data_IF_034018119656
#
_entry.id   IF_034018119656
#
_cell.length_a   1.000
_cell.length_b   1.000
_cell.length_c   1.000
_cell.angle_alpha   90.00
_cell.angle_beta   90.00
_cell.angle_gamma   90.00
#
_symmetry.space_group_name_H-M   'P 1'
#
loop_
_entity.id
_entity.type
_entity.pdbx_description
1 polymer ?
#
# COMPACT_ATOMS: atom_id res chain seq x y z
N UNK A 1 21.39 19.57 -0.79
CA UNK A 1 21.24 18.73 -2.08
C UNK A 1 22.33 17.42 -1.82
N UNK A 2 22.15 16.73 -2.81
CA UNK A 2 22.41 15.35 -2.79
C UNK A 2 22.04 14.33 -1.30
N UNK A 3 23.33 14.19 -0.89
CA UNK A 3 22.35 13.35 0.26
C UNK A 3 21.91 13.95 1.44
N UNK A 4 21.68 15.03 1.75
CA UNK A 4 20.70 15.79 2.34
C UNK A 4 19.83 15.96 1.98
N UNK A 5 19.23 15.52 0.90
CA UNK A 5 17.73 15.18 0.60
C UNK A 5 16.94 14.24 0.92
N UNK A 6 15.41 14.15 0.70
CA UNK A 6 15.25 13.42 1.40
C UNK A 6 15.49 11.54 0.27
N UNK A 7 15.53 11.87 -0.66
CA UNK A 7 15.95 10.93 -1.29
C UNK A 7 17.42 10.12 -1.27
N UNK A 8 18.55 11.10 -0.79
CA UNK A 8 19.80 10.56 -0.20
C UNK A 8 19.85 10.23 1.17
N UNK A 9 18.53 10.50 1.81
CA UNK A 9 18.46 9.94 3.33
C UNK A 9 18.59 8.57 3.55
N UNK A 10 16.69 8.53 1.83
CA UNK A 10 16.73 6.70 1.93
C UNK A 10 17.92 6.49 1.24
N UNK A 11 19.27 6.63 0.47
CA UNK A 11 20.17 5.91 -0.33
C UNK A 11 21.11 5.58 1.46
N UNK A 12 21.21 6.77 1.93
CA UNK A 12 22.30 6.47 2.92
C UNK A 12 21.51 5.23 4.24
N UNK A 13 20.25 5.71 4.37
CA UNK A 13 19.56 3.74 5.18
C UNK A 13 20.04 2.95 4.30
N UNK A 14 19.93 2.50 2.93
CA UNK A 14 20.13 1.39 2.32
C UNK A 14 21.60 1.23 2.84
N UNK A 15 22.22 2.05 2.39
CA UNK A 15 23.98 1.33 2.44
C UNK A 15 24.28 0.81 4.12
N UNK A 16 23.46 1.27 5.37
CA UNK A 16 23.95 1.29 6.60
C UNK A 16 23.04 -0.06 7.28
N UNK A 17 22.14 -0.27 6.07
CA UNK A 17 21.41 -1.42 6.34
C UNK A 17 22.67 -3.10 6.40
N UNK A 18 23.02 -3.52 7.67
CA UNK A 18 23.46 -4.53 7.53
C UNK A 18 22.80 -6.14 6.92
N UNK A 19 23.96 -6.98 6.56
CA UNK A 19 23.43 -8.23 5.81
C UNK A 19 23.27 -8.74 7.14
N UNK A 20 22.11 -9.40 6.99
CA UNK A 20 21.41 -10.51 7.89
C UNK A 20 21.81 -11.73 7.84
N UNK A 21 22.23 -12.53 8.55
CA UNK A 21 23.05 -13.95 8.57
C UNK A 21 21.84 -15.01 8.47
N UNK A 22 21.58 -15.50 7.21
CA UNK A 22 20.26 -16.60 6.90
C UNK A 22 20.23 -17.59 8.45
N UNK A 23 19.14 -18.14 8.84
CA UNK A 23 18.77 -19.51 10.20
C UNK A 23 19.87 -20.36 9.76
N UNK A 24 19.53 -20.91 8.60
CA UNK A 24 20.55 -22.13 8.54
C UNK A 24 21.59 -21.94 8.42
N UNK A 25 22.47 -20.51 7.61
CA UNK A 25 23.81 -20.17 7.87
C UNK A 25 24.44 -20.44 9.41
N UNK A 26 23.48 -19.57 10.13
CA UNK A 26 23.77 -19.83 12.13
C UNK A 26 23.54 -20.74 12.69
N UNK A 27 22.92 -21.69 12.02
CA UNK A 27 22.47 -23.59 12.39
C UNK A 27 23.91 -24.32 11.90
N UNK A 28 24.61 -23.91 10.76
CA UNK A 28 25.36 -24.58 10.31
C UNK A 28 27.00 -24.42 10.83
N UNK A 29 27.19 -23.07 10.94
CA UNK A 29 28.08 -22.78 11.67
C UNK A 29 27.95 -23.06 13.10
N UNK A 30 26.92 -23.08 13.86
CA UNK A 30 26.87 -23.67 14.97
C UNK A 30 27.05 -24.97 15.14
N UNK A 31 26.84 -25.89 14.19
CA UNK A 31 26.86 -27.48 14.14
C UNK A 31 28.56 -27.50 13.66
N UNK A 32 28.63 -26.89 12.83
CA UNK A 32 30.70 -26.67 12.74
C UNK A 32 31.51 -26.63 13.96
N UNK A 33 30.99 -25.71 14.66
CA UNK A 33 31.38 -25.33 15.89
C UNK A 33 31.65 -26.81 16.84
N UNK A 34 30.14 -27.15 16.93
CA UNK A 34 30.37 -28.59 17.83
C UNK A 34 30.62 -29.34 17.36
N UNK A 35 31.10 -29.76 16.06
CA UNK A 35 31.84 -31.24 15.09
C UNK A 35 33.08 -30.53 15.86
N UNK A 36 33.45 -29.74 15.28
CA UNK A 36 35.20 -28.95 15.10
C UNK A 36 35.81 -29.39 16.72
N UNK A 37 34.52 -28.63 17.93
CA UNK A 37 35.40 -28.91 19.53
C UNK A 37 35.25 -30.23 19.26
N UNK A 38 34.32 -31.65 19.26
CA UNK A 38 33.92 -32.40 19.05
C UNK A 38 35.52 -33.34 18.89
N UNK A 39 35.95 -32.86 17.26
CA UNK A 39 36.46 -33.28 17.08
C UNK A 39 38.37 -33.01 17.48
N UNK A 40 38.38 -31.79 18.09
CA UNK A 40 39.55 -31.55 18.67
C UNK A 40 39.87 -32.07 19.87
N UNK A 41 38.86 -32.37 20.74
CA UNK A 41 38.87 -33.14 21.69
C UNK A 41 39.13 -34.18 21.72
N UNK A 42 38.74 -35.38 20.81
CA UNK A 42 38.72 -36.75 20.76
C UNK A 42 40.67 -36.38 19.72
N UNK A 43 41.16 -35.81 18.94
CA UNK A 43 42.40 -35.80 18.91
C UNK A 43 43.36 -35.62 19.66
N UNK A 44 43.54 -34.50 20.69
CA UNK A 44 43.94 -34.49 22.10
C UNK A 44 43.82 -35.89 22.47
N UNK A 45 42.90 -36.26 23.08
CA UNK A 45 42.81 -37.74 23.57
C UNK A 45 43.81 -38.59 23.06
N UNK A 46 43.73 -38.95 21.56
CA UNK A 46 44.23 -39.70 21.22
C UNK A 46 45.62 -39.52 21.37
N UNK A 47 46.11 -38.58 20.87
CA UNK A 47 47.31 -37.84 20.96
C UNK A 47 48.26 -38.28 22.10
N UNK A 48 47.35 -37.73 23.42
CA UNK A 48 47.92 -38.17 24.89
C UNK A 48 47.84 -39.60 24.83
N UNK A 49 47.02 -40.13 24.60
CA UNK A 49 46.91 -41.82 24.97
C UNK A 49 48.02 -42.49 23.79
N UNK A 50 48.09 -42.28 22.67
CA UNK A 50 49.38 -42.55 22.39
C UNK A 50 50.80 -42.60 22.50
N UNK A 51 51.10 -40.82 23.12
CA UNK A 51 52.03 -40.76 23.92
C UNK A 51 52.59 -41.25 24.79
N UNK A 52 51.77 -41.76 25.61
CA UNK A 52 51.63 -42.47 27.31
C UNK A 52 51.56 -44.18 27.11
N UNK A 53 51.32 -44.76 25.27
CA UNK A 53 51.74 -45.97 25.35
C UNK A 53 52.93 -46.04 24.57
N UNK A 54 53.98 -45.21 24.47
CA UNK A 54 55.10 -44.97 23.86
C UNK A 54 55.19 -44.73 22.35
N UNK A 55 54.58 -44.04 21.52
CA UNK A 55 54.89 -44.02 19.93
C UNK A 55 55.10 -42.85 19.89
N UNK A 56 55.91 -42.52 18.71
CA UNK A 56 56.65 -41.73 18.56
C UNK A 56 55.39 -40.24 18.61
N UNK A 57 56.20 -39.03 18.97
CA UNK A 57 55.52 -38.03 18.77
C UNK A 57 55.04 -37.19 17.28
N UNK A 58 56.36 -37.88 16.60
CA UNK A 58 55.54 -37.71 14.90
C UNK A 58 54.33 -37.93 14.49
N UNK A 59 54.49 -39.27 14.73
CA UNK A 59 53.55 -40.11 14.10
C UNK A 59 51.97 -39.99 14.61
N UNK A 60 51.61 -39.54 16.29
CA UNK A 60 50.90 -39.48 16.71
C UNK A 60 50.27 -38.21 16.35
N UNK A 61 50.89 -37.11 15.96
CA UNK A 61 50.38 -36.22 15.40
C UNK A 61 50.13 -36.00 14.01
N UNK A 62 51.06 -36.85 13.28
CA UNK A 62 50.20 -37.07 12.05
C UNK A 62 48.52 -37.53 11.98
N UNK A 63 48.39 -38.71 12.66
CA UNK A 63 47.28 -39.77 13.20
C UNK A 63 46.17 -38.27 13.71
N UNK A 64 46.65 -37.34 14.46
CA UNK A 64 45.81 -36.63 14.93
C UNK A 64 45.47 -35.56 13.89
N UNK A 65 45.78 -35.06 12.96
CA UNK A 65 45.91 -34.04 11.95
C UNK A 65 44.90 -34.71 10.81
N UNK A 66 45.25 -36.25 10.57
CA UNK A 66 44.45 -36.97 9.64
C UNK A 66 43.18 -37.34 10.17
N UNK A 67 42.78 -37.44 11.53
CA UNK A 67 41.51 -37.24 11.83
C UNK A 67 41.09 -36.54 11.79
N UNK A 68 41.48 -35.65 12.07
CA UNK A 68 40.80 -33.55 11.97
C UNK A 68 40.17 -33.07 10.48
N UNK A 69 40.86 -33.29 9.68
CA UNK A 69 40.39 -33.36 8.77
C UNK A 69 39.68 -34.50 8.28
N UNK A 70 39.63 -35.43 8.59
CA UNK A 70 38.33 -36.49 8.31
C UNK A 70 36.90 -36.07 8.87
N UNK A 71 37.30 -35.40 9.84
CA UNK A 71 35.92 -35.02 10.51
C UNK A 71 35.27 -33.72 9.77
N UNK A 72 35.60 -32.81 9.08
CA UNK A 72 35.18 -31.64 8.30
C UNK A 72 33.58 -32.42 7.74
N UNK A 73 32.67 -31.97 7.30
CA UNK A 73 31.97 -32.62 6.86
C UNK A 73 31.75 -31.44 5.36
N UNK A 74 32.49 -31.81 4.48
CA UNK A 74 32.72 -30.85 3.41
C UNK A 74 31.50 -31.31 2.69
N UNK A 75 30.90 -32.49 2.73
CA UNK A 75 29.61 -32.91 1.62
C UNK A 75 28.59 -32.12 2.25
N UNK A 76 27.83 -31.37 3.08
CA UNK A 76 26.94 -30.52 3.64
C UNK A 76 27.04 -29.62 3.21
N UNK A 77 27.84 -28.60 3.22
CA UNK A 77 27.61 -27.55 2.39
C UNK A 77 27.00 -27.33 0.97
N UNK A 78 27.88 -29.02 0.25
CA UNK A 78 27.10 -29.37 -1.14
C UNK A 78 25.40 -29.59 -1.60
N UNK A 79 25.42 -30.46 -0.57
CA UNK A 79 24.24 -31.01 -0.15
C UNK A 79 22.65 -29.61 -0.12
N UNK A 80 23.17 -29.52 0.67
CA UNK A 80 22.46 -27.66 0.81
C UNK A 80 22.06 -26.79 -0.38
N UNK A 81 23.35 -26.72 -1.09
CA UNK A 81 23.64 -25.93 -2.06
C UNK A 81 22.49 -26.45 -2.88
N UNK A 82 22.82 -27.64 -3.62
CA UNK A 82 21.85 -28.00 -4.40
C UNK A 82 20.50 -28.43 -4.22
N UNK A 83 19.91 -28.40 -2.74
CA UNK A 83 18.55 -28.53 -1.99
C UNK A 83 17.78 -27.13 -2.33
N UNK A 84 18.79 -26.26 -2.18
CA UNK A 84 18.27 -24.56 -2.20
C UNK A 84 17.84 -24.32 -3.72
N UNK A 85 18.56 -24.40 -4.66
CA UNK A 85 18.79 -24.54 -6.18
C UNK A 85 17.63 -25.28 -6.48
N UNK A 86 17.33 -26.61 -5.94
CA UNK A 86 16.14 -27.34 -6.27
C UNK A 86 14.96 -26.35 -5.96
N UNK A 87 14.88 -25.97 -4.63
CA UNK A 87 13.59 -24.92 -4.71
C UNK A 87 13.81 -23.64 -5.18
N UNK A 88 14.95 -23.19 -5.15
CA UNK A 88 14.78 -21.77 -6.33
C UNK A 88 13.92 -22.04 -7.53
N UNK A 89 14.53 -23.34 -8.44
CA UNK A 89 13.85 -23.67 -9.36
C UNK A 89 12.36 -24.23 -9.66
N UNK A 90 11.71 -24.92 -8.12
CA UNK A 90 10.20 -24.70 -7.92
C UNK A 90 9.86 -23.46 -7.57
N UNK A 91 10.05 -22.18 -7.04
CA UNK A 91 9.99 -20.75 -6.96
C UNK A 91 9.56 -20.03 -8.37
N UNK A 92 11.02 -20.40 -9.22
CA UNK A 92 10.98 -19.97 -10.55
C UNK A 92 9.54 -20.12 -11.28
N UNK A 93 8.96 -21.61 -11.48
CA UNK A 93 8.26 -21.89 -11.77
C UNK A 93 6.86 -21.26 -11.91
N UNK A 94 6.93 -21.33 -10.75
CA UNK A 94 5.39 -20.01 -10.09
C UNK A 94 5.82 -18.92 -10.03
N UNK A 95 6.77 -18.29 -11.33
CA UNK A 95 6.76 -16.66 -11.36
C UNK A 95 7.58 -15.92 -10.21
N UNK A 96 8.16 -16.79 -9.32
CA UNK A 96 8.55 -16.11 -8.05
C UNK A 96 10.39 -15.95 -8.40
N UNK A 97 10.92 -15.16 -8.69
CA UNK A 97 12.59 -14.85 -9.29
C UNK A 97 12.99 -14.53 -7.74
N UNK A 98 14.19 -15.54 -7.37
CA UNK A 98 14.89 -15.46 -6.47
C UNK A 98 16.00 -14.96 -6.62
N UNK A 99 16.66 -13.81 -6.18
CA UNK A 99 17.83 -13.39 -6.55
C UNK A 99 19.19 -13.99 -5.64
N UNK A 100 18.75 -14.57 -4.40
CA UNK A 100 19.78 -15.38 -3.82
C UNK A 100 19.47 -16.66 -3.01
N UNK A 101 20.08 -17.69 -3.53
CA UNK A 101 19.72 -18.97 -3.12
C UNK A 101 19.49 -18.59 -1.65
N UNK A 102 20.07 -18.04 -0.50
CA UNK A 102 19.63 -18.13 0.87
C UNK A 102 18.25 -17.67 0.85
N UNK A 103 17.45 -16.77 0.60
CA UNK A 103 16.53 -16.44 0.19
C UNK A 103 15.28 -17.46 0.43
N UNK A 104 15.58 -18.61 -0.35
CA UNK A 104 14.57 -19.50 0.03
C UNK A 104 14.19 -20.09 0.82
N UNK A 105 15.32 -19.94 1.78
CA UNK A 105 15.45 -21.00 3.55
C UNK A 105 14.82 -19.60 4.87
N UNK A 106 15.07 -17.91 4.27
CA UNK A 106 14.27 -16.78 4.54
C UNK A 106 13.16 -17.00 4.73
N UNK A 107 12.54 -18.03 3.72
CA UNK A 107 11.20 -17.29 3.42
C UNK A 107 10.29 -18.47 3.89
N UNK A 108 10.87 -19.82 3.58
CA UNK A 108 10.69 -21.03 4.77
C UNK A 108 10.63 -20.72 6.16
N UNK A 109 10.98 -19.76 7.05
CA UNK A 109 11.68 -19.88 8.17
C UNK A 109 10.88 -18.69 8.48
N UNK A 110 9.92 -17.79 7.84
CA UNK A 110 9.46 -16.20 8.22
C UNK A 110 8.48 -16.50 8.81
N UNK A 111 8.65 -15.75 10.21
CA UNK A 111 7.38 -15.76 11.39
C UNK A 111 6.21 -14.27 11.34
N UNK A 112 6.93 -13.53 10.76
CA UNK A 112 6.18 -12.42 10.31
C UNK A 112 6.33 -11.28 8.99
N UNK A 113 5.20 -11.07 8.36
CA UNK A 113 5.16 -10.23 6.76
C UNK A 113 4.57 -9.37 7.46
N UNK A 114 5.42 -8.64 6.99
CA UNK A 114 5.11 -6.53 6.92
C UNK A 114 5.25 -6.53 5.35
N UNK A 115 3.61 -5.93 5.19
CA UNK A 115 3.08 -5.67 3.74
C UNK A 115 3.20 -4.07 3.76
N UNK A 116 3.53 -3.67 2.11
CA UNK A 116 3.14 -2.40 2.24
C UNK A 116 1.74 -2.25 1.99
N UNK A 117 1.10 -1.07 1.94
CA UNK A 117 -0.35 -1.45 1.63
C UNK A 117 -0.53 -1.51 -0.02
N UNK A 118 0.23 -0.21 -0.20
CA UNK A 118 -0.30 0.41 -1.76
C UNK A 118 0.39 -0.30 -2.95
N UNK A 119 -0.61 -0.91 -4.16
CA UNK A 119 0.49 -1.69 -5.21
C UNK A 119 0.80 -3.30 -4.42
N UNK A 120 1.17 -3.18 -3.72
CA UNK A 120 1.66 -4.87 -3.03
C UNK A 120 0.32 -5.54 -2.50
N UNK A 121 -0.84 -5.19 -1.76
CA UNK A 121 -1.83 -5.86 -0.90
C UNK A 121 -3.19 -4.85 -1.78
N UNK A 122 -3.23 -3.99 -2.18
CA UNK A 122 -3.79 -3.22 -3.23
C UNK A 122 -3.62 -3.40 -5.14
N UNK A 123 -4.39 -3.33 -5.48
CA UNK A 123 -4.25 -2.95 -6.92
C UNK A 123 -3.38 -2.17 -7.55
N UNK A 124 -3.43 -0.89 -6.73
CA UNK A 124 -2.83 0.94 -7.49
C UNK A 124 -3.59 0.87 -7.98
N UNK A 125 -5.30 0.86 -8.48
CA UNK A 125 -6.35 1.09 -9.20
C UNK A 125 -7.10 1.98 -8.34
N UNK A 126 -6.97 3.39 -8.11
CA UNK A 126 -8.50 3.75 -7.39
C UNK A 126 -9.67 3.30 -8.16
N UNK A 127 -10.75 2.84 -7.40
CA UNK A 127 -12.12 2.95 -8.16
C UNK A 127 -13.24 3.35 -7.72
N UNK A 128 -14.33 4.06 -7.94
CA UNK A 128 -15.23 4.45 -7.48
C UNK A 128 -16.21 3.46 -7.24
N UNK A 129 -16.64 3.51 -5.67
CA UNK A 129 -17.09 2.38 -5.65
C UNK A 129 -18.79 2.40 -5.04
N UNK A 130 -18.71 3.28 -4.60
CA UNK A 130 -20.16 4.04 -4.15
C UNK A 130 -20.55 5.72 -4.29
N UNK A 131 -21.82 5.78 -4.61
CA UNK A 131 -22.08 7.46 -4.79
C UNK A 131 -23.16 7.71 -3.96
N UNK A 132 -23.25 9.05 -3.49
CA UNK A 132 -24.06 9.51 -3.11
C UNK A 132 -24.90 10.92 -3.77
N UNK A 133 -26.19 10.68 -3.98
CA UNK A 133 -26.73 11.89 -4.64
C UNK A 133 -28.67 11.64 -3.84
N UNK A 134 -28.85 12.75 -3.74
CA UNK A 134 -30.30 13.19 -3.33
C UNK A 134 -30.67 12.74 -1.72
N UNK A 135 -29.57 12.54 -1.11
CA UNK A 135 -30.02 11.15 0.00
C UNK A 135 -30.14 9.79 -0.58
N UNK A 136 -29.87 9.73 -2.06
CA UNK A 136 -29.83 8.01 -2.18
C UNK A 136 -28.28 7.57 -2.43
N UNK A 137 -28.28 6.46 -1.91
CA UNK A 137 -26.81 6.00 -2.64
C UNK A 137 -27.10 5.20 -3.81
N UNK A 138 -25.93 5.03 -4.48
CA UNK A 138 -25.53 4.20 -5.05
C UNK A 138 -24.63 3.66 -5.27
N UNK A 139 -24.57 1.66 -5.81
CA UNK A 139 -23.55 1.16 -5.83
C UNK A 139 -23.07 1.29 -7.01
N UNK A 140 -21.84 1.64 -7.09
CA UNK A 140 -20.78 1.26 -8.24
C UNK A 140 -20.01 -0.06 -8.27
N UNK A 141 -19.92 -0.63 -7.49
CA UNK A 141 -19.40 -2.11 -7.25
C UNK A 141 -20.63 -2.94 -8.11
N UNK A 142 -22.05 -2.63 -8.38
CA UNK A 142 -22.32 -3.34 -9.16
C UNK A 142 -23.37 -2.52 -10.00
N UNK A 143 -22.34 -1.77 -10.82
CA UNK A 143 -23.10 -0.46 -11.60
C UNK A 143 -24.70 -0.94 -12.25
N UNK A 144 -25.56 0.53 -11.78
CA UNK A 144 -26.54 0.08 -12.43
C UNK A 144 -26.50 0.27 -13.79
N UNK A 145 -27.66 0.10 -14.68
CA UNK A 145 -27.58 0.02 -16.23
C UNK A 145 -27.91 1.44 -16.50
N UNK A 146 -27.07 1.70 -17.81
CA UNK A 146 -27.28 3.60 -17.61
C UNK A 146 -28.40 3.83 -18.03
N UNK A 147 -29.25 3.22 -18.50
CA UNK A 147 -31.10 3.57 -18.68
C UNK A 147 -31.27 3.88 -17.24
N UNK A 148 -31.48 2.98 -15.90
CA UNK A 148 -31.71 3.04 -14.48
C UNK A 148 -31.08 4.71 -13.70
N UNK A 149 -30.09 5.41 -14.28
CA UNK A 149 -29.67 6.80 -14.06
C UNK A 149 -30.55 7.50 -13.81
N UNK A 150 -31.16 8.31 -12.33
CA UNK A 150 -31.81 9.34 -12.41
C UNK A 150 -30.79 10.31 -12.77
N UNK A 151 -32.20 11.97 -13.03
CA UNK A 151 -31.54 13.04 -13.64
C UNK A 151 -30.17 13.25 -12.61
N UNK A 152 -30.19 13.82 -11.68
CA UNK A 152 -29.27 13.96 -10.30
C UNK A 152 -28.03 13.54 -10.67
N UNK A 153 -28.04 11.88 -10.89
CA UNK A 153 -26.74 10.82 -11.09
C UNK A 153 -26.47 11.18 -11.79
N UNK A 154 -27.03 11.87 -13.30
CA UNK A 154 -26.15 11.84 -14.39
C UNK A 154 -25.55 13.04 -14.43
N UNK A 155 -25.92 13.68 -13.41
CA UNK A 155 -25.82 15.16 -13.27
C UNK A 155 -24.42 15.28 -12.10
N UNK A 156 -24.23 14.30 -11.37
CA UNK A 156 -23.16 13.85 -10.39
C UNK A 156 -21.75 13.50 -11.50
N UNK A 157 -22.34 12.51 -12.31
CA UNK A 157 -21.28 11.39 -13.31
C UNK A 157 -20.95 12.83 -13.87
N UNK A 158 -21.75 13.69 -14.96
CA UNK A 158 -21.02 14.96 -15.76
C UNK A 158 -20.62 15.50 -15.37
N UNK A 159 -20.75 16.56 -14.19
CA UNK A 159 -20.10 17.45 -13.40
C UNK A 159 -19.04 16.80 -13.10
N UNK A 160 -18.98 15.63 -12.57
CA UNK A 160 -17.67 14.64 -11.91
C UNK A 160 -17.00 14.74 -13.32
N UNK A 161 -17.19 14.17 -14.29
CA UNK A 161 -16.21 14.11 -15.49
C UNK A 161 -15.62 15.29 -16.38
N UNK A 162 -16.44 16.40 -16.70
CA UNK A 162 -16.25 17.48 -17.48
C UNK A 162 -14.81 18.32 -16.17
N UNK A 163 -14.81 18.18 -14.83
CA UNK A 163 -13.96 18.44 -13.75
C UNK A 163 -13.04 17.50 -13.14
N UNK A 164 -12.28 16.90 -14.65
CA UNK A 164 -11.22 16.63 -14.21
C UNK A 164 -10.05 16.56 -15.81
N UNK A 165 -9.18 16.56 -15.36
CA UNK A 165 -7.97 16.83 -15.82
C UNK A 165 -7.43 15.16 -16.93
N UNK A 166 -7.74 14.35 -16.04
CA UNK A 166 -7.55 12.92 -16.88
C UNK A 166 -7.99 12.64 -18.40
N UNK A 167 -7.23 12.05 -19.10
CA UNK A 167 -7.56 11.32 -20.56
C UNK A 167 -7.68 10.65 -20.88
N UNK A 168 -8.93 10.10 -21.41
CA UNK A 168 -9.41 8.97 -22.25
C UNK A 168 -8.26 8.69 -23.70
N UNK A 169 -8.00 7.50 -23.58
CA UNK A 169 -7.60 7.03 -24.92
C UNK A 169 -7.87 5.64 -25.19
N UNK A 170 -8.51 5.44 -25.80
CA UNK A 170 -9.53 4.39 -26.68
C UNK A 170 -8.20 3.48 -27.44
N UNK A 171 -8.08 2.30 -27.04
CA UNK A 171 -6.76 1.12 -28.04
C UNK A 171 -7.89 0.38 -29.12
N UNK A 172 -6.82 0.11 -30.31
CA UNK A 172 -7.61 -0.38 -31.25
C UNK A 172 -8.47 -1.56 -30.88
N UNK A 173 -8.27 -2.18 -30.13
CA UNK A 173 -8.61 -3.63 -29.67
C UNK A 173 -10.12 -3.78 -28.94
N UNK A 174 -10.62 -2.07 -28.59
CA UNK A 174 -11.58 -1.43 -27.77
C UNK A 174 -11.45 -1.74 -26.52
N UNK A 175 -10.26 -2.03 -26.18
CA UNK A 175 -9.78 -1.70 -24.54
C UNK A 175 -9.74 0.14 -24.47
N UNK A 176 -9.29 0.53 -23.36
CA UNK A 176 -9.07 2.10 -22.97
C UNK A 176 -7.70 1.98 -21.93
N UNK A 177 -7.15 3.02 -22.52
CA UNK A 177 -6.48 3.50 -21.20
C UNK A 177 -6.68 4.73 -20.67
N UNK A 178 -5.61 5.16 -19.30
CA UNK A 178 -6.71 6.92 -18.87
C UNK A 178 -5.43 7.33 -18.24
N UNK A 179 -4.47 8.46 -18.77
CA UNK A 179 -3.81 9.23 -18.01
C UNK A 179 -3.99 10.31 -17.36
N UNK A 180 -3.71 10.65 -15.88
CA UNK A 180 -3.87 11.33 -15.04
C UNK A 180 -4.02 11.13 -13.79
N UNK A 181 -4.17 11.95 -12.45
CA UNK A 181 -3.90 11.52 -11.23
C UNK A 181 -4.76 10.00 -11.08
N UNK A 182 -4.61 9.35 -10.40
CA UNK A 182 -5.66 8.15 -9.78
C UNK A 182 -7.05 8.38 -9.67
N UNK A 183 -7.53 9.53 -8.70
CA UNK A 183 -8.62 9.75 -8.31
C UNK A 183 -9.48 10.24 -9.65
N UNK A 184 -8.80 11.12 -10.24
CA UNK A 184 -10.06 11.16 -11.55
C UNK A 184 -10.07 10.57 -12.72
N UNK A 185 -8.77 9.74 -12.75
CA UNK A 185 -9.25 8.26 -14.36
C UNK A 185 -9.91 7.48 -13.52
N UNK A 186 -9.99 7.33 -11.68
CA UNK A 186 -11.28 6.41 -11.92
C UNK A 186 -12.98 7.07 -11.97
N UNK A 187 -12.94 8.18 -12.26
CA UNK A 187 -14.18 8.74 -12.42
C UNK A 187 -14.12 8.84 -13.73
N UNK A 188 -13.48 8.58 -14.89
CA UNK A 188 -13.58 8.44 -16.26
C UNK A 188 -13.80 6.60 -16.17
N UNK A 189 -13.67 6.18 -15.46
CA UNK A 189 -13.42 4.63 -15.45
C UNK A 189 -14.79 4.40 -15.08
N UNK A 190 -15.87 4.99 -14.05
CA UNK A 190 -16.69 4.41 -13.94
C UNK A 190 -17.88 5.13 -14.97
N UNK A 191 -17.32 6.48 -15.38
CA UNK A 191 -18.62 6.97 -16.56
C UNK A 191 -18.18 6.41 -17.61
N UNK A 192 -16.76 5.94 -18.41
CA UNK A 192 -16.97 4.80 -19.25
C UNK A 192 -18.19 4.13 -19.49
N UNK A 193 -17.92 3.20 -17.85
CA UNK A 193 -18.51 1.96 -17.79
C UNK A 193 -20.03 2.22 -17.90
N UNK A 194 -20.88 3.65 -17.70
CA UNK A 194 -22.00 3.90 -17.72
C UNK A 194 -22.24 4.43 -18.89
N UNK A 195 -21.79 4.16 -20.03
CA UNK A 195 -21.59 4.58 -20.99
C UNK A 195 -21.63 6.72 -21.54
N UNK A 196 -20.90 6.75 -20.53
CA UNK A 196 -20.80 8.37 -20.39
C UNK A 196 -19.43 8.67 -20.60
N UNK A 197 -18.70 8.84 -22.02
CA UNK A 197 -16.91 9.01 -22.85
C UNK A 197 -16.88 10.31 -22.27
N UNK A 198 -15.81 10.25 -21.66
CA UNK A 198 -15.28 11.71 -21.89
C UNK A 198 -14.83 12.66 -23.02
N UNK A 199 -14.13 11.97 -24.26
CA UNK A 199 -14.19 12.27 -24.96
C UNK A 199 -15.34 13.17 -25.88
N UNK A 200 -16.41 12.28 -25.85
CA UNK A 200 -17.47 12.90 -26.07
C UNK A 200 -18.12 13.92 -25.50
N UNK A 201 -18.24 13.74 -24.13
CA UNK A 201 -18.68 14.92 -23.13
C UNK A 201 -17.91 16.31 -23.06
N UNK A 202 -16.21 16.01 -23.54
CA UNK A 202 -15.65 17.05 -23.45
C UNK A 202 -16.17 17.78 -24.75
N UNK A 203 -16.49 17.51 -26.06
CA UNK A 203 -17.25 17.86 -27.15
C UNK A 203 -17.93 18.35 -27.39
N UNK A 204 -19.04 18.05 -26.67
CA UNK A 204 -20.17 18.72 -26.36
C UNK A 204 -20.43 19.56 -25.30
N UNK A 205 -19.80 19.38 -24.46
CA UNK A 205 -19.93 20.64 -23.11
C UNK A 205 -17.79 21.30 -22.92
N UNK A 206 -17.35 21.79 -24.42
CA UNK A 206 -16.47 22.12 -24.02
C UNK A 206 -15.90 23.09 -22.92
N UNK A 207 -14.58 23.15 -22.60
CA UNK A 207 -14.19 23.89 -21.26
C UNK A 207 -13.35 25.18 -21.58
N UNK A 208 -14.36 26.18 -21.43
CA UNK A 208 -14.24 27.50 -21.88
C UNK A 208 -12.85 28.26 -20.39
N UNK A 209 -12.48 28.04 -19.24
CA UNK A 209 -11.56 27.86 -18.59
C UNK A 209 -11.88 27.26 -17.66
N UNK A 210 -10.86 27.29 -16.08
CA UNK A 210 -10.56 26.54 -15.14
C UNK A 210 -9.66 27.46 -13.80
N UNK A 211 -10.09 26.68 -12.88
CA UNK A 211 -9.29 27.06 -11.92
C UNK A 211 -9.01 25.90 -11.38
N UNK A 212 -7.09 25.06 -11.42
CA UNK A 212 -7.13 23.96 -11.53
C UNK A 212 -6.82 23.49 -9.99
N UNK A 213 -6.41 22.43 -9.24
CA UNK A 213 -6.69 22.07 -8.27
C UNK A 213 -5.47 22.66 -7.26
N UNK A 214 -5.60 23.37 -6.08
CA UNK A 214 -4.94 23.62 -5.02
C UNK A 214 -4.52 23.06 -3.91
N UNK A 215 -3.70 23.01 -3.26
CA UNK A 215 -3.47 22.18 -1.85
C UNK A 215 -4.14 22.87 -0.79
N UNK A 216 -4.28 24.09 -0.57
CA UNK A 216 -4.09 24.85 0.45
C UNK A 216 -5.89 24.75 0.69
N UNK A 217 -6.47 25.03 -1.02
CA UNK A 217 -8.02 25.59 -1.19
C UNK A 217 -8.80 23.76 -1.18
N UNK A 218 -7.81 22.71 -1.68
CA UNK A 218 -8.54 21.58 -1.70
C UNK A 218 -9.46 21.59 -2.84
N UNK A 219 -9.71 22.33 -3.62
CA UNK A 219 -10.87 22.02 -4.55
C UNK A 219 -10.19 22.30 -6.35
N UNK A 220 -10.63 22.10 -7.07
CA UNK A 220 -10.37 22.27 -8.79
C UNK A 220 -11.65 22.82 -8.92
N UNK A 221 -12.18 23.58 -9.95
CA UNK A 221 -13.28 24.07 -10.73
C UNK A 221 -13.16 24.04 -12.31
N UNK A 222 -13.76 23.83 -13.37
CA UNK A 222 -13.81 23.98 -14.53
C UNK A 222 -15.19 24.95 -15.04
N UNK A 223 -15.12 25.82 -15.85
CA UNK A 223 -16.26 26.07 -16.95
C UNK A 223 -16.36 25.59 -17.73
N UNK A 224 -17.96 25.27 -18.20
CA UNK A 224 -17.74 24.22 -19.57
C UNK A 224 -19.02 24.89 -20.04
N UNK A 225 -19.45 25.03 -21.10
CA UNK A 225 -20.37 25.81 -22.59
C UNK A 225 -21.39 24.16 -22.29
N UNK A 226 -22.48 24.52 -21.50
CA UNK A 226 -23.88 24.09 -21.49
C UNK A 226 -24.78 23.95 -22.86
N UNK A 227 -25.10 22.77 -23.53
CA UNK A 227 -25.94 22.70 -24.81
C UNK A 227 -27.65 23.56 -24.71
N UNK A 228 -27.66 24.31 -23.55
CA UNK A 228 -28.82 25.65 -23.58
C UNK A 228 -28.43 27.01 -23.64
N UNK A 229 -26.36 27.10 -24.00
CA UNK A 229 -26.18 27.87 -24.19
C UNK A 229 -25.55 28.75 -22.94
N UNK A 230 -25.44 27.96 -21.72
CA UNK A 230 -24.93 28.55 -20.43
C UNK A 230 -24.26 28.03 -20.00
N UNK A 231 -23.32 29.04 -19.19
CA UNK A 231 -22.10 28.55 -18.55
C UNK A 231 -21.66 27.98 -17.48
N UNK A 232 -21.43 26.34 -16.88
CA UNK A 232 -21.38 25.76 -15.66
C UNK A 232 -19.70 25.69 -15.43
N UNK A 233 -19.84 26.01 -14.10
CA UNK A 233 -18.71 25.96 -13.16
C UNK A 233 -19.84 24.49 -12.41
N UNK A 234 -18.08 23.40 -12.76
CA UNK A 234 -18.49 22.38 -12.33
C UNK A 234 -17.27 22.44 -11.03
N UNK A 235 -17.34 21.84 -9.67
CA UNK A 235 -16.72 22.15 -8.53
C UNK A 235 -16.17 20.45 -7.98
N UNK A 236 -14.99 19.79 -7.81
CA UNK A 236 -14.88 18.94 -6.99
C UNK A 236 -13.74 19.13 -5.78
N UNK A 237 -14.10 18.43 -4.71
CA UNK A 237 -12.97 18.41 -3.45
C UNK A 237 -13.52 18.21 -2.37
N UNK A 238 -12.39 18.03 -1.52
CA UNK A 238 -13.11 17.73 0.01
C UNK A 238 -14.47 18.20 0.21
N UNK A 239 -15.04 17.63 1.61
CA UNK A 239 -16.62 17.68 1.38
C UNK A 239 -16.68 19.11 2.28
N UNK A 240 -16.15 18.93 3.50
CA UNK A 240 -15.82 20.76 4.09
C UNK A 240 -15.55 22.02 3.32
N UNK A 241 -15.09 21.46 2.40
CA UNK A 241 -14.08 22.45 1.31
C UNK A 241 -15.26 22.90 0.60
N UNK A 242 -15.54 22.09 -0.13
CA UNK A 242 -16.96 22.17 -1.10
C UNK A 242 -18.13 22.84 -0.53
N UNK A 243 -18.63 22.24 0.90
CA UNK A 243 -19.56 23.00 1.95
C UNK A 243 -19.51 24.15 2.13
N UNK A 244 -18.35 24.73 2.01
CA UNK A 244 -17.90 26.42 2.49
C UNK A 244 -17.97 27.18 1.39
N UNK A 245 -18.33 26.87 0.28
CA UNK A 245 -18.62 27.44 -0.92
C UNK A 245 -20.16 27.29 -1.34
N UNK A 246 -21.10 26.72 -0.87
CA UNK A 246 -22.36 25.94 -1.63
C UNK A 246 -23.82 26.79 -0.69
N UNK A 247 -24.52 27.36 -1.32
CA UNK A 247 -25.89 27.93 -0.59
C UNK A 247 -26.83 27.26 -1.08
N UNK A 248 -27.10 26.16 -1.60
CA UNK A 248 -28.32 25.38 -2.65
C UNK A 248 -27.60 23.67 -2.24
N UNK A 249 -28.38 22.94 -2.47
CA UNK A 249 -28.70 21.50 -2.93
C UNK A 249 -29.36 21.28 -4.13
N UNK A 250 -29.17 20.03 -4.68
CA UNK A 250 -29.68 19.56 -5.46
C UNK A 250 -30.54 18.51 -5.26
N UNK A 251 -32.17 18.34 -5.10
CA UNK A 251 -32.62 17.50 -4.73
C UNK A 251 -34.04 16.80 -5.27
N UNK A 252 -34.05 15.75 -5.50
CA UNK A 252 -34.99 15.00 -6.78
C UNK A 252 -34.85 15.89 -7.91
N UNK A 253 -34.18 16.39 -8.50
CA UNK A 253 -34.31 17.44 -9.66
C UNK A 253 -34.64 18.94 -9.62
N UNK A 254 -34.81 19.28 -8.00
CA UNK A 254 -34.93 20.40 -7.58
C UNK A 254 -33.89 20.75 -6.62
N UNK A 255 -33.84 22.45 -6.75
CA UNK A 255 -32.54 22.69 -6.35
C UNK A 255 -33.00 24.00 -5.71
N UNK A 256 -32.84 24.14 -4.41
CA UNK A 256 -33.13 24.71 -3.09
C UNK A 256 -31.91 25.08 -2.24
N UNK A 257 -32.23 26.41 -1.00
CA UNK A 257 -31.50 26.58 -0.09
C UNK A 257 -31.08 25.17 0.86
N UNK A 258 -29.77 25.29 0.78
CA UNK A 258 -28.72 24.27 1.68
C UNK A 258 -29.50 24.47 3.28
N UNK A 259 -30.13 23.20 3.70
CA UNK A 259 -30.25 23.30 5.32
C UNK A 259 -29.22 22.87 6.32
N UNK A 260 -29.12 23.31 7.91
CA UNK A 260 -28.51 22.36 8.45
C UNK A 260 -28.59 21.28 8.87
N UNK A 261 -30.07 20.82 7.99
CA UNK A 261 -29.91 18.79 8.31
C UNK A 261 -29.82 18.62 7.23
N UNK A 262 -29.87 19.05 6.17
CA UNK A 262 -28.74 18.41 5.13
C UNK A 262 -27.42 18.55 5.15
N UNK A 263 -26.69 20.10 5.29
CA UNK A 263 -25.12 19.52 5.93
C UNK A 263 -25.04 18.31 7.01
N UNK A 264 -25.75 18.35 7.84
CA UNK A 264 -25.49 17.57 8.83
C UNK A 264 -25.46 15.89 8.22
N UNK A 265 -26.83 15.58 7.11
CA UNK A 265 -26.46 14.24 6.69
C UNK A 265 -25.46 14.14 5.75
N UNK A 266 -25.10 15.15 5.03
CA UNK A 266 -24.04 14.77 4.12
C UNK A 266 -22.76 14.24 5.06
N UNK A 267 -22.43 14.99 6.10
CA UNK A 267 -21.48 15.05 6.99
C UNK A 267 -21.50 13.30 7.71
N UNK A 268 -22.51 12.86 8.13
CA UNK A 268 -22.72 11.43 8.40
C UNK A 268 -22.41 10.67 7.48
N UNK A 269 -22.77 10.94 6.15
CA UNK A 269 -22.35 9.85 5.30
C UNK A 269 -21.56 10.02 4.84
N UNK A 270 -20.56 10.69 4.68
CA UNK A 270 -19.15 11.29 4.47
C UNK A 270 -18.54 10.07 5.60
N UNK A 271 -18.75 10.61 7.03
CA UNK A 271 -18.23 9.88 8.18
C UNK A 271 -18.71 8.05 7.81
N UNK A 272 -19.59 7.71 7.41
CA UNK A 272 -19.99 6.89 7.00
C UNK A 272 -18.80 6.24 5.39
N UNK A 273 -18.84 6.64 4.88
CA UNK A 273 -17.78 6.04 3.72
C UNK A 273 -16.56 6.58 4.28
N UNK A 274 -15.82 7.43 4.96
CA UNK A 274 -14.98 7.31 5.55
C UNK A 274 -14.41 5.89 6.26
N UNK A 275 -15.74 5.55 7.01
CA UNK A 275 -15.35 4.16 8.20
C UNK A 275 -15.16 2.78 7.19
N UNK A 276 -16.10 3.46 6.00
CA UNK A 276 -15.34 1.92 5.08
C UNK A 276 -14.29 2.04 4.09
N UNK A 277 -13.56 2.79 4.55
CA UNK A 277 -12.19 3.49 3.81
C UNK A 277 -12.35 3.79 2.64
N UNK A 278 -13.43 4.53 2.14
CA UNK A 278 -13.67 5.39 0.83
C UNK A 278 -13.11 6.67 1.31
N UNK A 279 -11.93 7.06 0.38
CA UNK A 279 -11.85 8.49 -0.25
C UNK A 279 -13.02 9.29 -0.53
N UNK A 280 -13.64 10.22 -0.08
CA UNK A 280 -15.04 10.89 -0.47
C UNK A 280 -14.41 12.45 -1.53
N UNK A 281 -14.98 12.61 -2.46
CA UNK A 281 -14.88 13.49 -3.27
C UNK A 281 -16.37 14.03 -3.37
N UNK A 282 -16.37 15.45 -3.18
CA UNK A 282 -17.53 16.44 -3.05
C UNK A 282 -17.66 16.51 -4.72
N UNK A 283 -19.01 17.01 -5.35
CA UNK A 283 -19.24 17.36 -6.20
C UNK A 283 -20.36 18.55 -6.48
N UNK A 284 -19.87 20.28 -6.70
CA UNK A 284 -20.92 20.72 -6.80
C UNK A 284 -21.23 21.86 -8.58
N UNK A 285 -22.14 22.35 -8.30
CA UNK A 285 -21.89 23.36 -9.85
C UNK A 285 -22.78 24.50 -9.35
N UNK A 286 -22.89 25.49 -10.53
CA UNK A 286 -23.09 26.60 -10.54
C UNK A 286 -23.25 27.16 -11.94
N UNK A 287 -24.43 27.35 -12.71
CA UNK A 287 -24.88 27.71 -14.06
C UNK A 287 -24.59 29.16 -13.91
N UNK A 288 -24.05 30.14 -15.02
CA UNK A 288 -23.91 31.42 -14.91
C UNK A 288 -23.77 31.82 -16.50
N UNK A 289 -24.73 33.25 -16.40
CA UNK A 289 -25.48 33.13 -18.03
C UNK A 289 -23.90 34.06 -18.91
N UNK A 290 -22.90 34.44 -17.82
CA UNK A 290 -21.57 35.07 -19.01
C UNK A 290 -20.29 34.74 -17.49
N UNK A 291 -19.07 34.71 -18.57
CA UNK A 291 -17.77 34.41 -17.48
C UNK A 291 -17.52 35.74 -17.15
N UNK A 292 -17.30 35.47 -15.71
CA UNK A 292 -16.71 36.65 -15.25
C UNK A 292 -15.41 37.24 -15.94
N UNK A 293 -15.25 39.10 -15.62
CA UNK A 293 -13.95 39.37 -16.26
C UNK A 293 -12.54 38.20 -15.70
N UNK A 294 -12.52 38.48 -14.52
CA UNK A 294 -11.50 37.53 -13.92
C UNK A 294 -12.15 36.01 -13.41
N UNK A 295 -11.09 35.41 -13.93
CA UNK A 295 -11.57 33.55 -13.81
C UNK A 295 -10.62 33.27 -12.28
N UNK A 296 -11.15 33.50 -11.22
CA UNK A 296 -10.48 32.93 -9.74
C UNK A 296 -11.26 32.15 -9.20
N UNK A 297 -11.01 31.71 -7.92
CA UNK A 297 -11.79 30.95 -7.31
C UNK A 297 -12.65 31.85 -6.02
N UNK A 298 -12.33 33.04 -5.92
CA UNK A 298 -13.25 33.81 -5.01
C UNK A 298 -14.44 34.06 -6.30
N UNK A 299 -14.13 34.31 -7.62
CA UNK A 299 -15.11 34.28 -8.60
C UNK A 299 -16.12 33.59 -8.92
N UNK A 300 -15.48 32.47 -9.20
CA UNK A 300 -16.18 31.50 -9.36
C UNK A 300 -16.99 30.23 -8.22
N UNK A 301 -16.25 29.78 -7.23
CA UNK A 301 -15.82 29.23 -6.34
C UNK A 301 -17.17 29.68 -5.52
N UNK A 302 -18.43 30.18 -5.33
CA UNK A 302 -19.56 30.76 -4.93
C UNK A 302 -20.83 30.46 -5.20
N UNK A 303 -21.64 30.34 -4.07
CA UNK A 303 -22.96 30.04 -4.29
C UNK A 303 -23.28 28.85 -5.02
N UNK A 304 -22.47 27.86 -4.61
CA UNK A 304 -22.44 26.64 -5.63
C UNK A 304 -24.13 25.72 -5.32
N UNK A 305 -24.60 25.16 -5.91
CA UNK A 305 -25.49 24.23 -5.43
C UNK A 305 -24.66 22.61 -5.39
N UNK A 306 -24.57 22.28 -4.20
CA UNK A 306 -24.42 20.69 -3.97
C UNK A 306 -25.11 19.98 -4.53
N UNK A 307 -24.31 18.90 -5.26
CA UNK A 307 -24.93 17.93 -6.13
C UNK A 307 -25.04 16.17 -5.50
N UNK A 308 -23.70 15.94 -4.84
CA UNK A 308 -23.30 14.62 -3.94
C UNK A 308 -22.38 14.69 -3.97
N UNK A 309 -21.69 13.31 -3.25
CA UNK A 309 -20.26 12.77 -3.34
C UNK A 309 -20.14 11.40 -3.75
N UNK A 310 -18.87 10.82 -4.47
CA UNK A 310 -18.36 9.97 -4.65
C UNK A 310 -17.30 9.15 -3.92
N UNK A 311 -17.42 8.12 -3.48
CA UNK A 311 -16.58 7.28 -2.82
C UNK A 311 -15.76 6.41 -3.32
N UNK A 312 -14.47 6.56 -3.82
CA UNK A 312 -13.59 5.33 -4.20
C UNK A 312 -12.36 5.10 -3.16
N UNK A 313 -11.99 3.93 -3.22
CA UNK A 313 -11.23 2.87 -3.02
C UNK A 313 -9.85 2.31 -3.93
N UNK A 314 -8.27 2.48 -3.23
CA UNK A 314 -7.68 2.05 -4.15
C UNK A 314 -8.20 -0.13 -3.90
N UNK A 315 -8.62 -1.18 -4.37
CA UNK A 315 -9.40 -2.16 -4.05
C UNK A 315 -8.23 -3.05 -3.72
N UNK A 316 -8.76 -3.81 -2.37
CA UNK A 316 -7.46 -5.16 -2.06
C UNK A 316 -7.56 -6.18 -3.40
N UNK A 317 -6.23 -6.37 -3.90
CA UNK A 317 -5.89 -7.48 -4.71
C UNK A 317 -6.59 -8.55 -4.35
N UNK A 318 -7.65 -9.70 -5.40
CA UNK A 318 -8.98 -10.68 -4.94
C UNK A 318 -8.02 -11.88 -4.11
N UNK A 319 -6.77 -11.76 -4.50
CA UNK A 319 -5.97 -13.26 -3.98
C UNK A 319 -5.26 -12.54 -2.54
N UNK A 320 -5.43 -11.95 -2.08
CA UNK A 320 -4.86 -11.37 -0.93
C UNK A 320 -5.46 -11.71 0.19
N UNK A 321 -7.09 -11.72 -0.02
CA UNK A 321 -7.74 -12.32 1.50
C UNK A 321 -7.41 -14.07 1.37
N UNK A 322 -7.21 -14.43 0.47
CA UNK A 322 -7.06 -16.04 0.49
C UNK A 322 -5.56 -16.06 1.44
N UNK A 323 -4.50 -15.27 0.14
CA UNK A 323 -3.02 -15.53 0.94
C UNK A 323 -2.91 -15.03 2.37
N UNK A 324 -3.86 -14.13 3.33
CA UNK A 324 -3.80 -13.74 4.26
C UNK A 324 -3.88 -14.72 5.31
N UNK A 325 -5.14 -15.36 4.81
CA UNK A 325 -5.73 -16.45 5.37
C UNK A 325 -4.60 -17.68 5.67
N UNK A 326 -4.05 -18.02 4.34
CA UNK A 326 -3.23 -19.34 4.40
C UNK A 326 -1.96 -18.99 5.28
N UNK A 327 -1.40 -17.56 5.40
CA UNK A 327 -0.17 -16.87 6.31
C UNK A 327 -0.82 -17.52 7.74
N UNK A 328 -1.58 -16.94 8.23
CA UNK A 328 -2.33 -16.92 9.43
C UNK A 328 -2.55 -18.63 10.07
N UNK A 329 -2.91 -19.69 9.01
CA UNK A 329 -2.79 -21.14 9.01
C UNK A 329 -1.81 -21.94 9.55
N UNK A 330 -0.63 -21.03 8.61
CA UNK A 330 0.61 -21.56 8.60
C UNK A 330 1.12 -20.63 9.89
N UNK A 331 0.93 -20.17 10.80
CA UNK A 331 1.18 -19.45 12.30
C UNK A 331 1.98 -18.03 11.72
N UNK A 332 2.19 -17.70 10.76
CA UNK A 332 2.54 -16.48 9.83
C UNK A 332 1.97 -15.16 10.49
N UNK A 333 2.38 -14.54 10.86
CA UNK A 333 1.84 -13.16 11.40
C UNK A 333 1.80 -11.71 10.40
N UNK A 334 0.77 -11.71 9.40
CA UNK A 334 0.71 -10.56 8.92
C UNK A 334 0.70 -9.33 9.33
N UNK A 335 1.25 -8.77 8.62
CA UNK A 335 1.36 -6.70 9.60
C UNK A 335 1.73 -5.96 8.22
N UNK A 336 0.68 -4.92 8.54
CA UNK A 336 0.27 -3.82 7.25
C UNK A 336 0.83 -2.87 7.75
N UNK A 337 2.18 -1.89 6.75
CA UNK A 337 2.33 -1.07 7.20
C UNK A 337 2.15 -0.14 5.45
N UNK A 338 1.66 1.03 5.78
CA UNK A 338 0.88 2.25 4.77
C UNK A 338 1.20 3.51 4.99
N UNK A 339 1.30 4.34 4.73
CA UNK A 339 1.32 5.96 4.49
C UNK A 339 -0.42 6.60 4.29
N UNK A 340 -1.42 5.60 4.39
CA UNK A 340 -2.68 6.12 4.36
C UNK A 340 -3.02 6.47 6.00
N UNK A 341 -4.37 7.11 5.89
CA UNK A 341 -4.98 7.51 6.94
C UNK A 341 -5.00 6.54 8.08
N UNK A 342 -4.96 6.39 9.13
CA UNK A 342 -5.28 4.99 10.16
C UNK A 342 -6.39 4.36 9.77
N UNK A 343 -7.80 5.30 10.26
CA UNK A 343 -9.13 4.47 10.07
C UNK A 343 -9.50 3.60 8.61
N UNK A 344 -8.90 4.07 7.29
CA UNK A 344 -8.69 4.14 6.43
C UNK A 344 -8.03 2.32 6.35
N UNK A 345 -6.64 2.35 7.09
CA UNK A 345 -6.02 1.67 7.15
C UNK A 345 -6.54 0.28 7.58
N UNK A 346 -7.06 0.71 9.07
CA UNK A 346 -7.89 -0.19 9.37
C UNK A 346 -8.99 -1.18 8.58
N UNK A 347 -9.54 -0.29 8.38
CA UNK A 347 -10.74 -0.73 7.54
C UNK A 347 -10.35 -1.88 6.29
N UNK A 348 -9.25 -1.42 5.39
CA UNK A 348 -8.89 -2.53 4.48
C UNK A 348 -8.29 -3.78 5.16
N UNK A 349 -7.34 -3.45 6.27
CA UNK A 349 -6.90 -4.56 7.02
C UNK A 349 -7.81 -5.81 7.63
N UNK A 350 -8.79 -5.12 8.19
CA UNK A 350 -10.18 -5.83 8.63
C UNK A 350 -10.67 -6.68 7.49
N UNK A 351 -10.91 -5.66 6.49
CA UNK A 351 -11.65 -6.25 4.95
C UNK A 351 -10.36 -7.68 4.42
N UNK A 352 -9.35 -7.49 4.56
CA UNK A 352 -8.25 -8.52 4.20
C UNK A 352 -8.19 -9.56 5.06
N UNK A 353 -8.74 -9.21 6.44
CA UNK A 353 -8.09 -9.97 7.39
C UNK A 353 -6.73 -10.28 7.95
N UNK A 354 -6.11 -9.27 8.27
CA UNK A 354 -5.21 -8.92 8.96
C UNK A 354 -5.48 -8.29 10.23
N UNK A 355 -6.46 -7.33 10.33
CA UNK A 355 -6.87 -6.93 11.30
C UNK A 355 -7.95 -7.47 12.22
N UNK A 356 -8.24 -7.88 13.67
CA UNK A 356 -8.47 -8.46 14.35
C UNK A 356 -8.96 -7.77 15.76
N UNK A 357 -10.37 -8.11 16.30
CA UNK A 357 -10.43 -7.30 17.36
C UNK A 357 -9.40 -7.65 18.41
N UNK A 358 -9.16 -6.76 19.05
CA UNK A 358 -7.77 -6.80 20.43
C UNK A 358 -6.08 -6.43 19.68
N UNK A 359 -6.38 -6.19 18.03
CA UNK A 359 -5.27 -5.61 17.10
C UNK A 359 -5.39 -4.29 17.56
N UNK A 360 -4.13 -3.34 17.79
CA UNK A 360 -3.93 -1.98 18.13
C UNK A 360 -3.28 -1.55 16.72
N UNK A 361 -3.69 -0.06 16.38
CA UNK A 361 -3.03 0.49 14.91
C UNK A 361 -2.52 1.53 15.49
N UNK A 362 -1.60 1.98 14.71
CA UNK A 362 -0.66 3.42 15.36
C UNK A 362 -0.43 3.99 14.18
N UNK A 363 -0.49 5.46 14.19
CA UNK A 363 -0.27 6.01 13.17
C UNK A 363 1.35 6.68 13.10
N UNK A 364 1.96 7.18 12.52
CA UNK A 364 3.25 7.30 12.45
C UNK A 364 3.82 8.45 13.46
N UNK A 365 3.36 9.35 13.50
CA UNK A 365 3.57 10.83 14.58
C UNK A 365 3.23 10.34 15.74
N UNK A 366 2.48 9.06 16.23
CA UNK A 366 2.24 8.81 17.53
C UNK A 366 4.00 7.36 17.69
N UNK A 367 3.69 6.76 16.42
CA UNK A 367 4.97 5.74 16.67
C UNK A 367 6.29 6.73 17.13
N UNK A 368 6.66 7.61 16.27
CA UNK A 368 8.11 8.62 16.40
C UNK A 368 8.22 8.83 18.04
N UNK A 369 6.62 8.79 18.60
CA UNK A 369 7.28 9.37 19.69
C UNK A 369 7.25 8.38 21.01
N UNK A 370 7.01 7.25 20.81
CA UNK A 370 7.14 5.64 21.81
C UNK A 370 9.15 5.46 21.13
N UNK A 371 9.50 5.26 22.33
CA UNK A 371 10.50 4.65 22.60
C UNK A 371 10.95 3.24 21.44
N UNK A 372 12.24 3.10 21.51
CA UNK A 372 12.43 1.71 21.18
C UNK A 372 11.81 0.57 21.61
N UNK A 373 12.41 0.94 23.20
CA UNK A 373 12.18 -0.51 24.48
C UNK A 373 10.54 -0.63 24.79
N UNK A 374 9.86 0.58 24.33
CA UNK A 374 8.33 0.19 24.36
C UNK A 374 7.78 -0.38 23.21
N UNK A 375 8.59 0.19 22.07
CA UNK A 375 7.82 -0.58 20.96
C UNK A 375 8.01 -1.66 20.86
N UNK A 376 9.14 -1.88 20.71
CA UNK A 376 10.06 -3.67 21.10
C UNK A 376 9.06 -4.59 21.62
N UNK A 377 9.02 -3.78 23.14
CA UNK A 377 7.70 -4.87 24.33
C UNK A 377 6.67 -4.87 23.52
N UNK A 378 5.91 -4.13 22.84
CA UNK A 378 4.55 -3.87 22.67
C UNK A 378 4.06 -4.26 21.42
N UNK A 379 5.31 -5.18 20.51
CA UNK A 379 5.63 -5.30 19.18
C UNK A 379 3.55 -5.57 18.35
N UNK A 380 3.86 -6.82 19.21
CA UNK A 380 3.28 -7.79 18.93
C UNK A 380 1.50 -7.58 18.82
N UNK A 381 1.13 -5.99 19.67
CA UNK A 381 0.12 -5.67 19.82
C UNK A 381 -0.45 -5.17 18.48
N UNK A 382 0.36 -4.93 17.62
CA UNK A 382 0.49 -4.22 16.57
C UNK A 382 -0.22 -4.78 15.28
N UNK A 383 -1.16 -4.28 14.38
CA UNK A 383 -1.25 -5.17 13.17
C UNK A 383 -1.06 -4.33 11.85
N UNK A 384 -1.39 -2.66 12.24
CA UNK A 384 -1.17 -2.01 11.39
C UNK A 384 -1.12 -0.46 11.88
N UNK A 385 0.07 -0.25 10.92
CA UNK A 385 0.70 0.93 11.47
C UNK A 385 0.45 1.78 10.16
N UNK A 386 -0.16 3.40 10.40
CA UNK A 386 -0.19 4.12 9.47
C UNK A 386 0.21 5.65 9.14
N UNK A 387 0.26 6.45 8.32
CA UNK A 387 0.79 7.46 7.54
C UNK A 387 2.20 7.32 8.24
N UNK A 388 2.65 6.26 7.90
CA UNK A 388 4.36 5.99 8.20
C UNK A 388 5.17 6.28 6.89
N UNK A 389 6.28 7.02 7.55
CA UNK A 389 7.75 7.39 7.09
C UNK A 389 8.50 6.03 6.50
N UNK A 390 9.49 6.15 5.51
CA UNK A 390 10.35 5.23 5.11
C UNK A 390 11.60 5.03 6.52
N UNK A 391 11.66 5.79 7.64
CA UNK A 391 12.33 5.29 8.89
C UNK A 391 11.29 4.30 9.87
N UNK A 392 10.97 4.55 9.57
CA UNK A 392 9.69 4.18 10.41
C UNK A 392 9.22 2.67 10.05
N UNK A 393 9.41 2.12 8.80
CA UNK A 393 9.31 0.75 7.92
C UNK A 393 10.46 0.03 8.91
N UNK A 394 11.40 0.98 8.70
CA UNK A 394 12.75 -0.06 9.10
C UNK A 394 12.47 -0.46 10.26
N UNK A 395 12.23 0.83 11.43
CA UNK A 395 12.43 0.53 12.10
C UNK A 395 10.88 -0.42 13.05
N UNK A 396 10.48 -0.43 12.86
CA UNK A 396 9.16 -1.56 12.79
C UNK A 396 9.75 -2.81 12.27
N UNK A 397 10.30 -3.04 11.35
CA UNK A 397 11.18 -4.42 11.07
C UNK A 397 12.03 -4.76 12.19
N UNK A 398 13.08 -4.10 12.79
CA UNK A 398 13.98 -4.57 13.35
C UNK A 398 13.27 -4.81 14.81
N UNK A 399 12.06 -3.62 14.99
CA UNK A 399 11.45 -4.50 16.62
C UNK A 399 11.01 -6.29 16.18
N UNK A 400 10.23 -6.55 15.10
CA UNK A 400 9.82 -7.62 15.20
C UNK A 400 11.69 -8.59 15.03
N UNK A 401 12.60 -8.37 14.32
CA UNK A 401 13.56 -8.86 14.80
C UNK A 401 13.88 -9.27 15.90
N UNK A 402 13.93 -7.72 16.83
CA UNK A 402 14.45 -7.98 18.67
C UNK A 402 13.49 -8.74 19.00
N UNK A 403 12.35 -9.87 18.26
CA UNK A 403 11.81 -10.77 19.63
C UNK A 403 12.22 -11.98 18.66
N UNK A 404 13.14 -11.95 17.61
CA UNK A 404 14.19 -13.69 17.35
C UNK A 404 13.03 -14.26 16.07
N UNK A 405 11.81 -12.69 15.62
CA UNK A 405 10.92 -13.04 13.94
C UNK A 405 12.09 -13.16 13.03
N UNK A 406 11.41 -13.89 12.27
CA UNK A 406 12.10 -14.33 10.72
C UNK A 406 10.65 -13.28 9.99
N UNK A 407 11.80 -12.01 9.63
CA UNK A 407 9.99 -10.75 9.16
C UNK A 407 10.68 -10.93 7.90
N UNK A 408 9.85 -11.08 7.06
CA UNK A 408 9.95 -10.67 5.70
C UNK A 408 9.07 -9.18 5.41
N UNK A 409 9.45 -9.09 4.10
CA UNK A 409 9.37 -7.29 4.33
C UNK A 409 8.39 -7.15 2.75
N UNK A 410 7.01 -7.26 2.23
CA UNK A 410 6.91 -6.62 0.71
C UNK A 410 6.47 -5.53 0.57
N UNK A 411 6.57 -5.34 -1.05
CA UNK A 411 6.41 -3.58 -1.11
C UNK A 411 7.29 -3.53 -2.35
N UNK A 412 6.68 -2.66 -3.25
CA UNK A 412 6.52 -2.07 -5.02
C UNK A 412 7.57 -0.48 -4.51
N UNK A 413 7.31 0.00 -4.01
CA UNK A 413 7.64 1.36 -3.86
C UNK A 413 9.44 1.77 -3.48
N UNK A 414 10.11 2.72 -3.91
CA UNK A 414 11.10 3.30 -3.52
C UNK A 414 11.33 3.56 -2.17
N UNK A 415 10.07 3.95 -1.65
CA UNK A 415 9.95 4.29 0.56
C UNK A 415 9.99 3.10 1.02
N UNK A 416 10.02 1.97 -0.08
CA UNK A 416 10.24 0.52 0.90
C UNK A 416 11.46 -0.32 0.79
N UNK A 417 12.67 0.35 0.00
CA UNK A 417 13.46 -0.38 -0.32
C UNK A 417 14.29 -0.38 0.91
N UNK A 418 14.38 0.66 2.08
CA UNK A 418 15.65 0.38 3.17
C UNK A 418 14.63 -0.61 4.10
N UNK A 419 13.49 -0.90 4.16
CA UNK A 419 12.70 -1.54 4.88
C UNK A 419 13.03 -3.29 4.29
N UNK A 420 12.74 -3.24 3.18
CA UNK A 420 13.45 -4.68 2.31
C UNK A 420 14.18 -4.90 2.25
N UNK A 421 15.43 -4.06 2.50
CA UNK A 421 17.05 -4.75 3.00
C UNK A 421 17.09 -4.96 4.10
N UNK A 422 17.04 -4.14 5.09
CA UNK A 422 16.62 -4.53 6.53
C UNK A 422 16.02 -5.81 6.92
N UNK A 423 14.85 -6.31 6.17
CA UNK A 423 14.14 -7.42 6.20
C UNK A 423 14.90 -8.87 6.22
N UNK A 424 15.13 -10.06 6.87
CA UNK A 424 15.49 -11.23 6.11
C UNK A 424 15.66 -11.71 5.19
N UNK A 425 13.92 -11.18 4.24
CA UNK A 425 13.61 -11.48 3.08
C UNK A 425 12.81 -10.27 2.66
N UNK A 426 13.53 -9.38 1.74
CA UNK A 426 12.50 -8.37 0.99
C UNK A 426 11.56 -9.35 -0.27
N UNK A 427 10.58 -8.80 -0.64
CA UNK A 427 10.25 -9.03 -1.80
C UNK A 427 9.30 -8.29 -2.40
N UNK A 428 9.47 -8.02 -4.12
CA UNK A 428 9.03 -6.98 -4.58
C UNK A 428 8.94 -7.32 -5.98
#
# INVERSE_FOLDING_TARGET
>A
TGMDTEVGKIAGMLQSAQETETPMGKRLEQLGKILGYVALGICVLIFAVGMLYGNHWLEMFMMAVSLAVAAIPEGLQIVSTIVLAIGVQRLVKLNAIVRTLPSVESLGSTTVICSDKTGTLTQNKMTVVEGMVSGNRIDFRNPPVPEELSDDERILLNSSLLCTDAHLKMLPDGTHENAGDPTETAIVDIALALNLNKNEEDRKYPRVSEVPFDSERKRMATVNQMADGKLRVNVKGGLDEVLAVTTHILMHGKVRTITEEDITTIRNENNRMAKSALRVLSVAYRDIDRLPDRVDAETIERNLVFIGMLGMIDPARPEVVEAVKKCKTAGIRPVMITGDHKVTAVAIAAEIGIYTEGDKAVAGNVLQEIPDEELYRDIEKYSVYARVAPEHKVRIVKAWQSHGDIVAMTGDGVNDAPALKQADIGVS
#
